data_IF_579875387818
#
_entry.id   IF_579875387818
#
_cell.length_a   1.000
_cell.length_b   1.000
_cell.length_c   1.000
_cell.angle_alpha   90.00
_cell.angle_beta   90.00
_cell.angle_gamma   90.00
#
_symmetry.space_group_name_H-M   'P 1'
#
loop_
_entity.id
_entity.type
_entity.pdbx_description
1 polymer ?
#
# COMPACT_ATOMS: atom_id res chain seq x y z
N UNK A 1 -0.94 -2.56 7.99
CA UNK A 1 -2.57 -2.86 7.22
C UNK A 1 -3.40 -1.48 7.89
N UNK A 2 -2.82 -1.51 9.21
CA UNK A 2 -3.49 -0.46 10.26
C UNK A 2 -4.06 0.42 9.53
N UNK A 3 -2.92 1.05 9.32
CA UNK A 3 -3.26 2.75 8.29
C UNK A 3 -4.40 2.55 7.46
N UNK A 4 -4.19 1.75 6.64
CA UNK A 4 -4.76 1.54 5.57
C UNK A 4 -6.67 1.67 5.80
N UNK A 5 -6.63 0.52 6.68
CA UNK A 5 -7.86 0.39 7.32
C UNK A 5 -8.49 1.51 7.54
N UNK A 6 -8.16 2.39 8.31
CA UNK A 6 -8.13 3.73 9.02
C UNK A 6 -8.85 5.06 7.59
N UNK A 7 -7.97 5.03 7.39
CA UNK A 7 -7.82 6.26 6.13
C UNK A 7 -8.63 6.02 5.13
N UNK A 8 -8.72 4.08 4.92
CA UNK A 8 -9.97 4.39 3.22
C UNK A 8 -10.76 3.84 3.85
N UNK A 9 -11.43 3.23 5.53
CA UNK A 9 -12.62 2.77 6.07
C UNK A 9 -12.88 1.30 5.59
N UNK A 10 -11.43 0.68 5.46
CA UNK A 10 -12.00 -0.73 4.95
C UNK A 10 -11.49 -1.77 6.06
N UNK A 11 -12.29 -2.84 5.98
CA UNK A 11 -11.93 -4.02 7.08
C UNK A 11 -10.09 -4.68 6.17
N UNK A 12 -9.60 -5.33 7.89
CA UNK A 12 -8.15 -5.78 7.27
C UNK A 12 -8.62 -6.95 6.31
N UNK A 13 -9.54 -7.83 5.76
CA UNK A 13 -8.84 -8.70 4.15
C UNK A 13 -8.56 -7.57 3.43
N UNK A 14 -9.41 -6.91 3.01
CA UNK A 14 -9.05 -5.89 1.87
C UNK A 14 -8.20 -4.99 2.29
N UNK A 15 -7.87 -4.29 3.45
CA UNK A 15 -6.45 -3.67 3.10
C UNK A 15 -5.25 -5.02 3.29
N UNK A 16 -5.20 -6.00 3.71
CA UNK A 16 -4.23 -7.11 3.39
C UNK A 16 -3.90 -7.23 2.11
N UNK A 17 -4.95 -7.49 1.00
CA UNK A 17 -4.73 -7.90 -0.33
C UNK A 17 -4.33 -6.68 -1.28
N UNK A 18 -4.79 -5.27 -0.66
CA UNK A 18 -4.27 -3.64 -1.45
C UNK A 18 -2.84 -3.90 -1.10
N UNK A 19 -2.20 -4.42 0.60
CA UNK A 19 -0.66 -4.54 0.65
C UNK A 19 0.41 -5.87 -0.47
N UNK A 20 -0.67 -6.09 -0.62
CA UNK A 20 -0.19 -7.83 -1.11
C UNK A 20 0.00 -7.01 -2.68
N UNK A 21 -0.84 -6.52 -3.51
CA UNK A 21 -0.92 -5.69 -4.45
C UNK A 21 0.36 -4.70 -4.78
N UNK A 22 0.62 -4.03 -3.81
CA UNK A 22 1.14 -2.46 -3.67
C UNK A 22 2.82 -3.34 -3.33
N UNK A 23 3.30 -4.75 -3.23
CA UNK A 23 4.14 -4.95 -2.89
C UNK A 23 4.54 -6.01 -4.18
N UNK A 24 3.40 -6.75 -5.00
CA UNK A 24 3.74 -7.06 -6.18
C UNK A 24 3.80 -5.83 -6.85
N UNK A 25 3.55 -4.94 -7.28
CA UNK A 25 3.51 -3.29 -7.59
C UNK A 25 5.20 -2.76 -7.10
N UNK A 26 5.60 -2.80 -6.20
CA UNK A 26 7.07 -2.76 -5.95
C UNK A 26 7.21 -1.14 -5.67
N UNK A 27 5.66 -0.95 -4.88
CA UNK A 27 5.18 -0.09 -4.08
C UNK A 27 5.40 0.12 -2.85
N UNK A 28 5.57 -0.77 -2.12
CA UNK A 28 5.92 -1.23 -0.66
C UNK A 28 7.26 -2.40 -0.54
N UNK A 29 7.80 -2.55 -0.07
CA UNK A 29 8.74 -3.45 0.32
C UNK A 29 8.32 -4.67 1.41
N UNK A 30 8.86 -5.70 1.46
CA UNK A 30 8.68 -6.95 2.57
C UNK A 30 8.39 -6.07 4.10
N UNK A 31 7.69 -7.38 4.79
CA UNK A 31 7.23 -6.99 5.94
C UNK A 31 8.64 -7.04 6.96
N UNK A 32 8.75 -5.80 7.56
CA UNK A 32 9.96 -5.59 8.32
C UNK A 32 9.20 -5.88 10.05
N UNK A 33 10.74 -6.50 10.99
CA UNK A 33 10.03 -7.51 11.77
C UNK A 33 8.85 -6.80 13.56
N UNK A 34 8.62 -5.37 12.60
CA UNK A 34 7.47 -4.77 13.33
C UNK A 34 6.15 -4.63 12.91
N UNK A 35 5.65 -4.94 11.67
CA UNK A 35 4.88 -5.69 10.89
C UNK A 35 4.86 -3.89 9.86
N UNK A 36 6.05 -3.15 10.02
CA UNK A 36 6.07 -1.98 8.90
C UNK A 36 6.46 -2.19 7.58
N UNK A 37 6.48 -2.01 6.90
CA UNK A 37 6.59 -2.38 5.44
C UNK A 37 7.55 -0.48 4.85
N UNK A 38 8.07 -0.45 4.52
CA UNK A 38 9.21 0.28 3.74
C UNK A 38 8.28 0.73 2.20
N UNK A 39 7.81 2.27 2.02
CA UNK A 39 7.65 2.45 0.59
C UNK A 39 8.47 2.84 -0.37
N UNK A 40 8.62 2.09 -1.33
CA UNK A 40 9.80 2.11 -2.43
C UNK A 40 9.02 2.72 -3.68
N UNK A 41 7.95 3.11 -3.52
CA UNK A 41 7.46 3.94 -5.12
C UNK A 41 7.14 4.84 -4.53
N UNK A 42 7.72 5.75 -4.82
CA UNK A 42 7.23 7.26 -4.63
C UNK A 42 7.08 7.65 -6.08
N UNK A 43 5.61 6.79 -6.54
CA UNK A 43 5.20 7.58 -8.06
C UNK A 43 4.89 8.26 -7.81
N UNK A 44 4.69 9.44 -9.15
CA UNK A 44 3.92 11.01 -8.91
C UNK A 44 2.82 11.04 -8.36
N UNK A 45 2.38 12.14 -8.67
CA UNK A 45 0.88 13.12 -8.34
C UNK A 45 0.02 11.49 -8.40
N UNK A 46 -0.84 11.99 -7.10
CA UNK A 46 -2.06 10.85 -8.01
C UNK A 46 -3.14 11.45 -9.08
N UNK A 47 -2.86 11.46 -10.07
CA UNK A 47 -3.73 11.64 -11.33
C UNK A 47 -2.83 12.12 -12.37
N UNK A 48 -1.69 10.96 -13.07
CA UNK A 48 -1.05 11.07 -14.07
C UNK A 48 -1.79 10.31 -15.24
N UNK A 49 -2.76 11.42 -16.08
CA UNK A 49 -3.01 11.29 -17.79
C UNK A 49 -3.36 10.39 -18.06
N UNK A 50 -4.44 9.61 -18.83
CA UNK A 50 -4.88 9.34 -19.76
C UNK A 50 -5.19 10.71 -20.79
N UNK A 51 -4.11 11.13 -21.33
CA UNK A 51 -4.38 11.41 -22.64
C UNK A 51 -2.91 11.68 -23.68
#
# INVERSE_FOLDING_TARGET
ASLIQRRLRVGYPRAARMIEQMEAEGVVGAAGRDGRREVLGRRGPVGGDEA
#
